data_IF_020724087545
#
_entry.id   IF_020724087545
#
_cell.length_a   1.000
_cell.length_b   1.000
_cell.length_c   1.000
_cell.angle_alpha   90.00
_cell.angle_beta   90.00
_cell.angle_gamma   90.00
#
_symmetry.space_group_name_H-M   'P 1'
#
loop_
_entity.id
_entity.type
_entity.pdbx_description
1 polymer ?
#
# COMPACT_ATOMS: atom_id res chain seq x y z
N UNK A 1 -3.07 -34.33 -17.32
CA UNK A 1 -4.18 -32.92 -17.67
C UNK A 1 -3.49 -32.34 -16.59
N UNK A 2 -2.68 -32.49 -15.40
CA UNK A 2 -2.87 -31.63 -14.31
C UNK A 2 -1.30 -30.89 -13.96
N UNK A 3 -0.56 -31.19 -14.88
CA UNK A 3 1.06 -30.42 -14.81
C UNK A 3 1.28 -29.45 -15.53
N UNK A 4 0.89 -29.07 -17.19
CA UNK A 4 0.26 -28.52 -17.93
C UNK A 4 -0.55 -27.10 -17.84
N UNK A 5 -1.42 -27.08 -16.66
CA UNK A 5 -1.93 -26.21 -15.98
C UNK A 5 -1.86 -25.35 -14.65
N UNK A 6 -0.93 -26.38 -14.29
CA UNK A 6 0.29 -25.71 -13.04
C UNK A 6 1.70 -24.83 -13.88
N UNK A 7 2.50 -25.80 -14.66
CA UNK A 7 3.27 -24.99 -15.60
C UNK A 7 2.75 -23.58 -15.96
N UNK A 8 1.59 -23.47 -16.41
CA UNK A 8 1.14 -22.32 -17.49
C UNK A 8 0.83 -21.30 -16.11
N UNK A 9 0.77 -21.82 -14.98
CA UNK A 9 -0.16 -20.53 -13.61
C UNK A 9 1.86 -19.96 -12.87
N UNK A 10 3.07 -20.38 -13.47
CA UNK A 10 4.07 -20.56 -12.86
C UNK A 10 4.93 -19.76 -13.60
N UNK A 11 4.68 -18.76 -14.70
CA UNK A 11 5.57 -17.77 -15.41
C UNK A 11 4.82 -16.48 -15.76
N UNK A 12 3.96 -16.19 -14.95
CA UNK A 12 3.74 -14.55 -15.04
C UNK A 12 4.98 -14.28 -14.10
N UNK A 13 5.78 -13.78 -15.03
CA UNK A 13 6.80 -12.66 -14.55
C UNK A 13 6.70 -11.60 -13.90
N UNK A 14 6.01 -11.89 -12.62
CA UNK A 14 5.22 -10.73 -11.82
C UNK A 14 7.01 -9.63 -11.19
N UNK A 15 6.90 -8.68 -11.79
CA UNK A 15 7.64 -6.92 -11.35
C UNK A 15 7.70 -7.37 -9.82
N UNK A 16 9.12 -7.37 -9.41
CA UNK A 16 9.66 -7.28 -7.77
C UNK A 16 8.28 -6.53 -7.43
N UNK A 17 8.35 -6.73 -6.10
CA UNK A 17 7.41 -6.16 -5.12
C UNK A 17 7.53 -4.78 -4.28
N UNK A 18 9.30 -4.51 -4.44
CA UNK A 18 9.96 -3.83 -4.00
C UNK A 18 10.23 -2.26 -5.06
N UNK A 19 9.58 -2.62 -6.48
CA UNK A 19 9.78 -1.78 -7.07
C UNK A 19 9.09 -0.80 -7.33
N UNK A 20 7.53 -1.55 -7.07
CA UNK A 20 6.11 -0.55 -6.65
C UNK A 20 6.22 0.21 -5.36
N UNK A 21 6.80 -0.19 -4.78
CA UNK A 21 6.96 0.56 -3.09
C UNK A 21 8.02 1.91 -3.00
N UNK A 22 9.21 0.94 -3.74
CA UNK A 22 9.90 2.35 -4.30
C UNK A 22 9.46 3.43 -5.08
N UNK A 23 9.06 2.76 -6.15
CA UNK A 23 8.57 3.67 -7.19
C UNK A 23 7.32 4.46 -6.24
N UNK A 24 6.09 4.35 -5.42
CA UNK A 24 5.35 4.91 -4.47
C UNK A 24 5.86 5.98 -3.56
N UNK A 25 7.08 5.40 -3.21
CA UNK A 25 7.59 6.03 -2.26
C UNK A 25 8.38 7.34 -2.66
N UNK A 26 9.36 7.59 -3.80
CA UNK A 26 9.83 8.52 -4.83
C UNK A 26 8.83 9.41 -5.46
N UNK A 27 7.75 8.95 -5.53
CA UNK A 27 6.81 9.60 -6.29
C UNK A 27 5.84 10.64 -4.97
N UNK A 28 5.91 9.72 -3.57
CA UNK A 28 5.54 10.65 -2.87
C UNK A 28 6.46 11.80 -2.04
N UNK A 29 7.95 11.54 -2.15
CA UNK A 29 8.60 12.33 -1.62
C UNK A 29 8.66 13.60 -2.54
N UNK A 30 8.69 13.19 -4.04
CA UNK A 30 8.54 14.11 -5.05
C UNK A 30 7.11 15.35 -4.76
N UNK A 31 5.93 14.45 -4.25
CA UNK A 31 5.26 15.31 -4.37
C UNK A 31 4.90 16.08 -3.12
N UNK A 32 5.93 15.60 -2.32
CA UNK A 32 5.80 16.54 -1.41
C UNK A 32 7.38 17.99 -0.87
N UNK A 33 7.86 17.50 -1.75
CA UNK A 33 8.97 18.57 -2.45
C UNK A 33 8.37 19.82 -3.51
N UNK A 34 7.08 19.05 -3.74
CA UNK A 34 6.55 19.72 -5.39
C UNK A 34 5.63 20.81 -4.64
N UNK A 35 4.99 20.39 -3.38
CA UNK A 35 3.74 20.82 -3.10
C UNK A 35 2.84 21.54 -3.57
N UNK A 36 2.48 20.51 -5.00
CA UNK A 36 2.09 21.42 -6.24
C UNK A 36 0.23 20.39 -6.52
N UNK A 37 -0.93 21.32 -6.30
CA UNK A 37 -1.71 20.45 -6.48
C UNK A 37 -2.21 19.68 -7.42
N UNK A 38 -1.78 20.62 -9.02
CA UNK A 38 -1.89 19.71 -10.47
C UNK A 38 -0.84 18.67 -10.71
N UNK A 39 0.55 18.62 -9.65
CA UNK A 39 1.27 17.60 -9.52
C UNK A 39 0.39 16.34 -8.59
N UNK A 40 -0.48 16.73 -8.01
CA UNK A 40 -0.71 15.62 -7.24
C UNK A 40 -1.93 14.98 -8.10
N UNK A 41 -2.62 15.80 -8.65
CA UNK A 41 -3.77 15.07 -9.31
C UNK A 41 -3.33 14.66 -10.79
N UNK A 42 -2.14 14.39 -11.28
CA UNK A 42 -1.61 13.69 -12.27
C UNK A 42 -0.87 12.86 -11.97
N UNK A 43 -0.39 12.54 -10.68
CA UNK A 43 -0.50 11.32 -9.69
C UNK A 43 -1.24 10.65 -9.59
N UNK A 44 -2.20 11.09 -8.92
CA UNK A 44 -3.59 10.60 -8.76
C UNK A 44 -4.05 9.57 -9.88
N UNK A 45 -4.59 9.83 -11.61
CA UNK A 45 -4.81 9.94 -12.31
C UNK A 45 -3.66 8.98 -13.03
N UNK A 46 -2.37 8.93 -12.87
CA UNK A 46 -1.55 7.93 -13.33
C UNK A 46 -1.40 6.59 -12.61
N UNK A 47 -1.65 6.82 -11.49
CA UNK A 47 -1.76 5.65 -10.03
C UNK A 47 -3.09 4.90 -10.78
N UNK A 48 -4.21 5.50 -10.88
CA UNK A 48 -4.88 4.98 -11.14
C UNK A 48 -5.05 4.48 -12.31
N UNK A 49 -4.45 4.76 -13.61
CA UNK A 49 -4.38 4.13 -15.08
C UNK A 49 -3.37 2.63 -14.96
N UNK A 50 -2.63 3.21 -13.78
CA UNK A 50 -1.50 2.28 -13.73
C UNK A 50 -1.99 0.94 -12.98
N UNK A 51 -2.82 1.02 -12.09
CA UNK A 51 -3.76 0.07 -11.53
C UNK A 51 -4.66 -0.40 -12.47
N UNK A 52 -5.91 0.20 -12.96
CA UNK A 52 -6.64 -0.44 -13.73
C UNK A 52 -5.89 -1.77 -15.09
N UNK A 53 -4.62 -0.78 -15.65
CA UNK A 53 -4.10 -1.54 -16.75
C UNK A 53 -3.37 -2.88 -16.01
N UNK A 54 -2.45 -3.16 -14.77
CA UNK A 54 -1.52 -3.94 -13.78
C UNK A 54 -2.20 -5.15 -12.91
N UNK A 55 -3.67 -4.32 -12.49
CA UNK A 55 -4.25 -5.31 -11.48
C UNK A 55 -4.35 -6.74 -11.65
N UNK A 56 -3.70 -7.39 -11.02
CA UNK A 56 -4.14 -8.98 -10.76
C UNK A 56 -5.16 -8.97 -10.47
N UNK A 57 -5.40 -10.92 -10.65
CA UNK A 57 -6.82 -11.53 -10.02
C UNK A 57 -6.58 -11.93 -8.73
N UNK A 58 -5.98 -10.47 -7.89
CA UNK A 58 -5.89 -11.20 -6.18
C UNK A 58 -6.91 -10.69 -5.62
N UNK A 59 -7.49 -11.10 -3.69
CA UNK A 59 -8.16 -10.54 -3.22
C UNK A 59 -7.87 -8.92 -3.00
N UNK A 60 -6.44 -8.77 -2.53
CA UNK A 60 -5.71 -7.31 -2.47
C UNK A 60 -5.98 -6.37 -3.74
N UNK A 61 -6.46 -6.82 -4.73
CA UNK A 61 -6.11 -5.96 -5.92
C UNK A 61 -7.42 -4.99 -5.70
N UNK A 62 -8.10 -5.04 -4.58
CA UNK A 62 -9.32 -4.25 -4.56
C UNK A 62 -9.28 -2.97 -3.53
N UNK A 63 -7.99 -3.06 -3.31
CA UNK A 63 -7.07 -1.97 -2.00
C UNK A 63 -7.43 -0.77 -2.46
N UNK A 64 -7.15 -0.50 -4.10
CA UNK A 64 -6.96 0.77 -4.57
C UNK A 64 -8.49 1.40 -4.57
N UNK A 65 -9.73 0.49 -4.79
CA UNK A 65 -11.13 1.00 -4.77
C UNK A 65 -11.45 1.32 -3.15
N UNK A 66 -10.87 0.93 -2.38
CA UNK A 66 -10.86 0.97 -1.02
C UNK A 66 -9.69 2.59 -0.55
N UNK A 67 -8.97 2.92 -1.16
CA UNK A 67 -7.99 4.15 -1.25
C UNK A 67 -8.92 5.30 -2.03
N UNK A 68 -9.65 4.82 -2.70
CA UNK A 68 -10.63 5.85 -3.26
C UNK A 68 -11.85 5.96 -2.45
N UNK A 69 -11.86 5.25 -1.61
CA UNK A 69 -13.11 5.28 -0.90
C UNK A 69 -12.56 6.17 0.33
N UNK A 70 -11.47 6.33 0.53
CA UNK A 70 -11.31 7.21 1.58
C UNK A 70 -10.61 8.10 1.19
N UNK A 71 -10.18 8.75 0.16
CA UNK A 71 -10.31 9.59 -0.86
C UNK A 71 -11.10 10.47 -0.89
N UNK A 72 -12.11 9.80 -1.04
CA UNK A 72 -13.68 10.44 -1.07
C UNK A 72 -14.18 11.22 0.26
N UNK A 73 -14.50 9.93 1.19
CA UNK A 73 -14.29 9.91 2.90
C UNK A 73 -13.55 11.60 3.01
N UNK A 74 -12.43 11.98 2.49
CA UNK A 74 -11.18 12.51 3.38
C UNK A 74 -11.79 13.94 2.32
N UNK A 75 -12.14 14.04 1.12
CA UNK A 75 -11.94 15.39 0.68
C UNK A 75 -13.82 15.75 1.17
N UNK A 76 -14.79 14.82 1.54
CA UNK A 76 -15.74 15.23 1.85
C UNK A 76 -16.01 16.02 3.75
N UNK A 77 -15.20 15.29 4.51
CA UNK A 77 -14.89 16.03 5.78
C UNK A 77 -14.16 17.23 5.98
N UNK A 78 -13.57 17.22 4.91
CA UNK A 78 -12.47 18.42 4.68
C UNK A 78 -12.75 19.75 3.98
N UNK A 79 -13.36 19.49 2.82
CA UNK A 79 -15.22 20.32 2.18
C UNK A 79 -15.68 20.97 3.20
N UNK A 80 -16.57 19.74 4.15
CA UNK A 80 -17.44 20.40 5.05
C UNK A 80 -16.67 21.28 6.34
N UNK A 81 -15.39 20.76 6.88
CA UNK A 81 -14.71 21.58 7.44
C UNK A 81 -14.63 23.00 6.60
N UNK A 82 -13.99 23.39 5.80
CA UNK A 82 -14.24 24.23 4.73
C UNK A 82 -15.11 25.24 4.96
N UNK A 83 -16.39 24.59 4.62
CA UNK A 83 -17.51 25.15 4.81
C UNK A 83 -18.19 25.90 6.02
N UNK A 84 -17.85 25.00 6.83
CA UNK A 84 -17.89 25.54 8.48
C UNK A 84 -17.31 26.08 9.25
N UNK A 85 -15.87 26.24 9.03
CA UNK A 85 -14.82 27.49 9.18
C UNK A 85 -14.72 28.72 8.86
N UNK A 86 -15.40 30.01 8.93
CA UNK A 86 -15.37 30.67 8.12
C UNK A 86 -13.71 31.63 8.36
N UNK A 87 -12.76 31.44 7.33
CA UNK A 87 -11.92 31.98 7.24
C UNK A 87 -12.09 32.66 5.49
N UNK A 88 -12.04 34.25 6.09
CA UNK A 88 -12.77 35.19 5.28
C UNK A 88 -11.54 35.23 4.27
N UNK A 89 -11.67 34.83 2.84
CA UNK A 89 -11.12 34.85 1.92
C UNK A 89 -11.00 35.74 0.83
N UNK A 90 -10.85 36.80 0.34
CA UNK A 90 -11.47 38.12 -0.64
C UNK A 90 -12.09 37.14 -1.23
N UNK A 91 -13.18 37.14 -2.50
CA UNK A 91 -13.76 36.38 -3.48
C UNK A 91 -15.30 36.57 -3.29
N UNK A 92 -15.42 35.61 -3.98
CA UNK A 92 -17.20 35.66 -4.78
C UNK A 92 -17.71 34.83 -3.94
N UNK A 93 -18.82 35.59 -2.99
CA UNK A 93 -18.98 34.52 -1.77
C UNK A 93 -20.75 34.00 -2.64
N UNK A 94 -20.70 33.13 -2.58
CA UNK A 94 -21.70 31.91 -2.94
C UNK A 94 -22.80 32.04 -2.27
N UNK A 95 -22.79 31.72 -0.99
CA UNK A 95 -23.60 31.72 0.30
C UNK A 95 -23.27 32.03 1.64
N UNK A 96 -23.85 32.48 2.41
CA UNK A 96 -23.02 32.73 3.92
C UNK A 96 -23.61 31.78 5.00
N UNK A 97 -23.08 31.60 5.87
CA UNK A 97 -23.68 30.66 6.98
C UNK A 97 -24.17 31.62 8.18
N UNK A 98 -24.77 31.74 9.22
CA UNK A 98 -25.04 32.50 9.97
C UNK A 98 -23.75 32.08 11.38
N UNK A 99 -23.34 33.66 11.36
CA UNK A 99 -22.19 33.68 12.54
C UNK A 99 -22.29 33.08 13.78
N UNK A 100 -21.79 32.08 14.42
CA UNK A 100 -21.96 31.89 15.80
C UNK A 100 -20.95 32.93 16.69
N UNK A 101 -21.23 33.68 17.25
CA UNK A 101 -20.32 34.85 18.12
C UNK A 101 -19.77 33.56 19.19
N UNK A 102 -18.63 33.42 19.07
CA UNK A 102 -17.76 32.73 19.82
C UNK A 102 -17.80 33.63 21.05
N UNK A 103 -17.56 33.28 22.24
CA UNK A 103 -16.61 33.42 23.48
C UNK A 103 -15.12 34.30 23.80
N UNK A 104 -14.82 35.38 23.97
CA UNK A 104 -13.51 35.58 23.88
C UNK A 104 -12.45 35.04 23.90
N UNK A 105 -12.15 33.60 24.27
CA UNK A 105 -11.10 32.91 24.47
C UNK A 105 -11.19 32.18 23.16
N UNK A 106 -11.92 31.87 22.59
CA UNK A 106 -11.72 31.57 21.08
C UNK A 106 -11.23 33.00 19.83
N UNK A 107 -11.39 34.05 20.54
CA UNK A 107 -10.87 34.72 19.93
C UNK A 107 -9.91 34.89 18.59
N UNK A 108 -9.94 33.77 17.22
CA UNK A 108 -9.42 33.86 16.36
C UNK A 108 -10.37 32.61 15.47
N UNK A 109 -11.05 31.91 15.76
CA UNK A 109 -11.92 31.26 14.88
C UNK A 109 -13.50 31.32 14.81
N UNK A 110 -13.78 31.74 13.49
CA UNK A 110 -15.66 31.88 12.73
C UNK A 110 -16.09 30.74 12.72
N UNK A 111 -16.96 30.33 13.68
CA UNK A 111 -17.79 29.52 13.16
C UNK A 111 -19.33 30.08 12.02
N UNK A 112 -19.05 29.49 10.60
CA UNK A 112 -20.05 29.91 9.63
C UNK A 112 -19.60 31.30 9.15
N UNK A 113 -20.05 32.55 8.37
CA UNK A 113 -19.74 33.17 7.26
C UNK A 113 -19.70 33.29 6.12
N UNK A 114 -19.27 33.81 5.25
CA UNK A 114 -19.34 34.06 3.91
C UNK A 114 -18.26 32.76 3.40
N UNK A 115 -19.18 31.58 2.50
CA UNK A 115 -18.58 30.57 1.42
C UNK A 115 -17.90 30.93 0.21
N UNK A 116 -17.10 31.54 0.03
CA UNK A 116 -15.98 31.82 -0.98
C UNK A 116 -15.60 30.63 -2.47
N UNK A 117 -16.27 31.03 -3.65
CA UNK A 117 -15.34 29.86 -4.04
C UNK A 117 -13.64 29.67 -4.20
N UNK A 118 -13.41 30.82 -4.17
CA UNK A 118 -11.75 30.54 -3.69
C UNK A 118 -11.51 30.20 -2.69
N UNK A 119 -11.92 30.24 -1.25
CA UNK A 119 -11.84 28.99 -0.27
C UNK A 119 -11.70 27.75 -0.38
N UNK A 120 -12.86 27.25 -1.15
CA UNK A 120 -13.53 25.87 -2.02
C UNK A 120 -12.32 25.63 -2.92
N UNK A 121 -11.48 26.55 -4.16
CA UNK A 121 -10.70 26.02 -4.93
C UNK A 121 -9.14 25.69 -3.81
N UNK A 122 -8.94 26.59 -3.39
CA UNK A 122 -7.65 27.08 -1.69
C UNK A 122 -7.74 25.39 -1.01
N UNK A 123 -8.60 25.20 -0.55
CA UNK A 123 -9.34 24.27 0.32
C UNK A 123 -9.08 22.87 -0.80
N UNK A 124 -9.45 23.02 -1.87
CA UNK A 124 -9.20 21.41 -2.51
C UNK A 124 -7.50 21.20 -2.94
N UNK A 125 -7.07 22.14 -3.26
CA UNK A 125 -5.52 22.46 -3.35
C UNK A 125 -4.64 21.76 -2.08
N UNK A 126 -5.08 22.18 -1.24
CA UNK A 126 -3.63 22.13 -0.04
C UNK A 126 -4.05 20.48 0.03
N UNK A 127 -5.60 19.60 0.00
CA UNK A 127 -6.05 18.25 -0.01
C UNK A 127 -5.00 17.77 -0.88
N UNK A 128 -4.59 18.20 -1.84
CA UNK A 128 -4.56 17.51 -3.41
C UNK A 128 -3.39 16.80 -2.74
N UNK A 129 -1.91 17.22 -1.95
CA UNK A 129 -0.97 16.44 -1.61
C UNK A 129 -1.80 15.05 -0.54
N UNK A 130 -2.53 15.41 0.19
CA UNK A 130 -3.12 14.11 1.03
C UNK A 130 -3.45 13.19 0.36
N UNK A 131 -4.59 13.73 -0.82
CA UNK A 131 -5.35 12.88 -1.98
C UNK A 131 -4.44 11.54 -2.83
N UNK A 132 -3.05 12.55 -2.93
CA UNK A 132 -2.03 11.79 -3.63
C UNK A 132 -1.26 10.86 -3.10
N UNK A 133 -0.54 10.84 -1.83
CA UNK A 133 0.17 10.31 -0.80
C UNK A 133 -1.02 9.20 -0.88
N UNK A 134 -2.17 9.06 -0.68
CA UNK A 134 -3.15 8.05 -0.54
C UNK A 134 -3.46 7.20 -1.23
N UNK A 135 -3.46 7.66 -2.62
CA UNK A 135 -3.45 7.47 -4.29
C UNK A 135 -2.25 6.39 -4.32
N UNK A 136 -0.97 7.29 -4.57
CA UNK A 136 0.76 5.95 -4.24
C UNK A 136 0.55 4.66 -3.37
N UNK A 137 0.11 5.12 -2.16
CA UNK A 137 0.13 3.98 -1.39
C UNK A 137 -1.27 2.87 -1.45
N UNK A 138 -2.33 3.35 -2.04
CA UNK A 138 -3.26 2.46 -2.34
C UNK A 138 -2.44 1.61 -3.71
N UNK A 139 -1.92 2.26 -4.66
CA UNK A 139 -1.56 1.84 -5.84
C UNK A 139 -0.17 0.80 -5.73
N UNK A 140 0.21 0.82 -4.65
CA UNK A 140 2.06 0.28 -4.36
C UNK A 140 1.24 -0.83 -3.76
N UNK A 141 0.01 -0.66 -2.55
CA UNK A 141 -0.59 -2.23 -1.74
C UNK A 141 -1.53 -3.40 -2.82
N UNK A 142 -2.01 -2.42 -3.67
CA UNK A 142 -2.78 -2.85 -5.20
C UNK A 142 -1.83 -3.55 -5.45
N UNK A 143 -0.59 -3.06 -5.84
CA UNK A 143 0.57 -3.99 -7.02
C UNK A 143 0.66 -4.44 -6.32
N UNK A 144 1.73 -4.01 -5.64
CA UNK A 144 2.46 -5.19 -4.30
C UNK A 144 1.84 -5.93 -3.06
N UNK A 145 1.26 -6.95 -3.66
CA UNK A 145 0.53 -7.63 -2.17
C UNK A 145 2.02 -7.81 -0.70
N UNK A 146 1.01 -7.32 0.26
CA UNK A 146 2.09 -7.23 1.28
C UNK A 146 2.36 -8.36 1.63
N UNK A 147 1.99 -9.88 1.81
CA UNK A 147 2.71 -10.62 1.73
C UNK A 147 3.70 -11.17 0.79
N UNK A 148 3.96 -10.81 -0.52
CA UNK A 148 5.02 -10.31 -1.46
C UNK A 148 6.21 -9.95 -0.94
N UNK A 149 5.71 -9.20 -0.54
CA UNK A 149 6.97 -7.77 0.26
C UNK A 149 7.85 -8.32 1.42
N UNK A 150 7.25 -9.42 1.92
CA UNK A 150 7.55 -10.08 3.14
C UNK A 150 8.44 -11.09 3.27
N UNK A 151 7.61 -11.72 2.00
CA UNK A 151 8.72 -12.83 1.04
C UNK A 151 9.78 -12.52 0.16
N UNK A 152 9.73 -11.45 -0.55
CA UNK A 152 11.08 -10.71 -1.18
C UNK A 152 12.19 -10.18 -0.24
N UNK A 153 12.16 -10.09 1.30
CA UNK A 153 13.02 -9.29 1.75
C UNK A 153 14.25 -9.96 1.42
N UNK A 154 15.39 -8.78 1.50
CA UNK A 154 16.84 -9.02 0.37
C UNK A 154 17.76 -10.05 1.37
N UNK A 155 18.37 -10.58 1.67
CA UNK A 155 19.10 -11.70 2.18
C UNK A 155 19.99 -10.83 3.06
N UNK A 156 20.30 -9.93 3.49
CA UNK A 156 21.13 -8.93 4.19
C UNK A 156 19.82 -8.80 5.85
N UNK A 157 18.77 -9.21 5.15
CA UNK A 157 18.03 -9.23 6.81
C UNK A 157 17.13 -10.76 6.73
N UNK A 158 18.01 -11.75 6.30
CA UNK A 158 17.66 -13.61 6.61
C UNK A 158 16.83 -13.60 7.72
N UNK A 159 18.10 -13.29 8.75
CA UNK A 159 17.19 -13.70 10.30
C UNK A 159 15.83 -12.75 10.47
N UNK A 160 15.47 -11.66 9.83
CA UNK A 160 14.13 -11.18 10.07
C UNK A 160 13.48 -11.93 9.33
N UNK A 161 13.70 -12.23 8.24
CA UNK A 161 12.87 -12.61 7.14
C UNK A 161 12.37 -14.38 7.22
N UNK A 162 13.37 -14.92 8.05
CA UNK A 162 13.38 -16.07 9.01
C UNK A 162 11.92 -16.08 10.08
N UNK A 163 12.34 -15.43 10.88
CA UNK A 163 11.48 -14.59 12.34
C UNK A 163 10.21 -15.01 12.01
N UNK A 164 10.34 -13.46 10.84
CA UNK A 164 8.66 -13.17 10.11
C UNK A 164 7.93 -14.40 9.62
N UNK A 165 8.62 -15.05 8.50
CA UNK A 165 7.85 -16.52 8.17
C UNK A 165 7.84 -17.46 9.07
N UNK A 166 8.58 -17.76 10.38
CA UNK A 166 7.75 -18.60 11.22
C UNK A 166 6.84 -18.09 12.12
N UNK A 167 6.78 -16.84 12.32
CA UNK A 167 5.54 -15.78 13.24
C UNK A 167 4.63 -15.75 12.43
N UNK A 168 4.77 -15.33 10.89
CA UNK A 168 3.05 -16.10 9.99
C UNK A 168 3.00 -17.02 9.95
N UNK A 169 3.46 -18.68 10.14
CA UNK A 169 3.29 -19.82 10.05
C UNK A 169 2.79 -20.03 11.26
N UNK A 170 3.56 -19.50 12.66
CA UNK A 170 2.31 -19.99 14.04
C UNK A 170 1.36 -19.22 14.38
N UNK A 171 1.29 -17.70 13.98
CA UNK A 171 0.04 -17.06 13.96
C UNK A 171 -0.89 -17.46 13.73
N UNK A 172 -1.34 -18.38 12.90
CA UNK A 172 -2.73 -19.25 12.39
C UNK A 172 -3.14 -20.22 13.91
N UNK A 173 -1.98 -20.84 14.39
CA UNK A 173 -1.46 -21.86 15.42
C UNK A 173 -2.06 -21.43 16.83
N UNK A 174 -1.64 -20.17 16.91
CA UNK A 174 -1.47 -19.54 17.97
C UNK A 174 -3.29 -18.92 18.00
N UNK A 175 -3.63 -18.58 17.14
CA UNK A 175 -5.22 -18.31 17.48
C UNK A 175 -5.70 -19.36 17.65
N UNK A 176 -5.76 -21.06 17.02
CA UNK A 176 -6.34 -22.27 17.50
C UNK A 176 -6.18 -22.00 18.96
N UNK A 177 -5.16 -21.98 19.03
CA UNK A 177 -4.65 -22.67 20.87
C UNK A 177 -5.43 -21.66 21.30
N UNK A 178 -5.52 -20.64 21.56
CA UNK A 178 -6.40 -19.63 22.15
C UNK A 178 -8.25 -19.88 22.02
N UNK A 179 -8.24 -20.28 20.71
CA UNK A 179 -9.94 -20.52 20.68
C UNK A 179 -10.39 -21.90 21.78
N UNK A 180 -9.34 -22.97 21.16
CA UNK A 180 -9.28 -24.17 22.46
C UNK A 180 -9.35 -24.06 24.04
N UNK A 181 -8.36 -23.03 24.25
CA UNK A 181 -8.17 -22.80 25.65
C UNK A 181 -9.65 -22.16 26.04
N UNK A 182 -10.54 -21.01 25.36
CA UNK A 182 -11.57 -20.21 25.17
C UNK A 182 -12.88 -21.55 25.68
N UNK A 183 -12.38 -22.34 24.52
CA UNK A 183 -13.66 -23.11 24.85
C UNK A 183 -13.45 -24.09 26.28
N UNK A 184 -12.45 -24.69 26.42
CA UNK A 184 -12.49 -25.40 27.53
C UNK A 184 -12.77 -24.82 28.88
N UNK A 185 -12.36 -23.26 29.03
CA UNK A 185 -12.86 -22.82 30.18
C UNK A 185 -14.77 -22.67 30.19
N UNK A 186 -15.01 -22.01 29.10
CA UNK A 186 -16.45 -21.95 28.86
C UNK A 186 -16.80 -22.94 29.45
N UNK A 187 -16.53 -24.25 29.09
CA UNK A 187 -16.66 -25.83 29.35
C UNK A 187 -16.84 -25.86 31.17
N UNK A 188 -15.87 -25.25 32.04
CA UNK A 188 -15.91 -25.07 33.43
C UNK A 188 -16.31 -23.90 34.01
N UNK A 189 -17.59 -23.23 33.52
CA UNK A 189 -18.40 -22.85 33.96
C UNK A 189 -17.55 -21.02 33.92
N UNK A 190 -16.75 -20.48 33.64
CA UNK A 190 -15.50 -19.91 33.96
C UNK A 190 -16.01 -18.77 32.45
N UNK A 191 -16.48 -17.73 33.11
CA UNK A 191 -16.92 -16.80 31.94
C UNK A 191 -15.31 -16.18 31.56
N UNK A 192 -15.48 -15.91 30.24
CA UNK A 192 -14.12 -15.47 29.11
C UNK A 192 -13.80 -14.20 29.69
N UNK A 193 -14.49 -13.34 30.41
CA UNK A 193 -14.63 -12.01 29.87
C UNK A 193 -14.01 -11.59 31.49
N UNK A 194 -12.87 -10.48 31.28
CA UNK A 194 -12.69 -9.09 31.68
C UNK A 194 -10.91 -9.23 31.90
N UNK A 195 -10.19 -8.18 31.93
CA UNK A 195 -8.77 -7.95 31.79
C UNK A 195 -8.15 -8.81 32.78
N UNK A 196 -8.60 -9.20 34.33
CA UNK A 196 -7.99 -10.05 35.25
C UNK A 196 -7.98 -11.65 34.98
N UNK A 197 -8.89 -11.50 33.99
CA UNK A 197 -8.84 -13.67 33.62
C UNK A 197 -7.91 -13.88 32.37
N UNK A 198 -7.00 -12.71 32.30
CA UNK A 198 -6.07 -12.69 30.91
C UNK A 198 -5.04 -14.03 31.65
N UNK A 199 -4.28 -14.02 32.61
CA UNK A 199 -3.42 -14.85 33.26
C UNK A 199 -3.73 -15.86 33.09
N UNK A 200 -5.37 -16.38 33.26
CA UNK A 200 -5.33 -17.69 32.84
C UNK A 200 -5.49 -18.32 31.69
N UNK A 201 -5.35 -17.01 30.56
CA UNK A 201 -5.23 -17.72 28.87
C UNK A 201 -3.78 -17.84 28.96
N UNK A 202 -3.19 -16.91 29.59
CA UNK A 202 -1.49 -16.38 29.03
C UNK A 202 -0.77 -17.96 29.80
N UNK A 203 -1.07 -18.01 30.84
CA UNK A 203 -0.52 -19.35 31.36
C UNK A 203 -0.07 -20.45 30.27
N UNK A 204 -1.26 -21.09 30.03
CA UNK A 204 -0.96 -21.96 29.63
C UNK A 204 -0.68 -21.71 27.89
N UNK A 205 -1.01 -20.45 27.68
CA UNK A 205 -0.68 -20.36 26.15
C UNK A 205 0.77 -20.33 26.36
N UNK A 206 1.54 -20.07 26.87
CA UNK A 206 2.97 -19.53 27.27
C UNK A 206 3.75 -20.88 26.98
N UNK A 207 3.19 -21.84 28.42
CA UNK A 207 3.22 -23.30 28.26
C UNK A 207 3.22 -23.87 26.81
N UNK A 208 2.04 -23.98 25.77
CA UNK A 208 2.50 -24.42 24.72
C UNK A 208 2.56 -23.61 23.42
N UNK A 209 3.40 -22.30 24.06
CA UNK A 209 4.37 -21.62 23.23
C UNK A 209 5.60 -21.95 23.25
N UNK A 210 6.15 -22.15 24.45
CA UNK A 210 7.82 -22.66 25.01
C UNK A 210 7.94 -24.38 24.74
N UNK A 211 7.04 -25.25 24.52
CA UNK A 211 6.94 -26.55 24.81
C UNK A 211 7.23 -26.39 22.88
N UNK A 212 6.32 -25.63 22.04
CA UNK A 212 6.64 -25.88 20.60
C UNK A 212 7.85 -25.17 20.00
N UNK A 213 8.20 -23.56 20.79
CA UNK A 213 9.72 -22.83 20.48
C UNK A 213 10.94 -23.88 20.37
N UNK A 214 10.93 -25.12 21.69
CA UNK A 214 11.81 -25.80 21.82
C UNK A 214 11.73 -26.97 20.67
N UNK A 215 10.50 -27.51 20.55
CA UNK A 215 10.33 -28.02 19.20
C UNK A 215 10.72 -28.02 18.01
N UNK A 216 10.45 -26.48 17.81
CA UNK A 216 10.91 -25.66 16.73
C UNK A 216 12.51 -25.68 16.17
N UNK A 217 12.99 -25.18 17.51
CA UNK A 217 14.89 -25.02 17.88
C UNK A 217 15.38 -26.28 17.49
N UNK A 218 14.79 -27.61 18.13
CA UNK A 218 15.49 -28.73 17.57
C UNK A 218 15.65 -29.27 16.19
N UNK A 219 14.04 -29.14 15.94
CA UNK A 219 14.13 -29.48 14.20
C UNK A 219 14.74 -28.23 13.27
N UNK A 220 15.01 -27.26 13.76
CA UNK A 220 15.50 -26.73 12.74
C UNK A 220 17.53 -26.40 13.00
N UNK A 221 17.98 -26.80 14.48
CA UNK A 221 19.22 -27.94 14.71
C UNK A 221 19.60 -28.72 14.15
N UNK A 222 18.73 -29.53 13.98
CA UNK A 222 18.58 -30.94 13.06
C UNK A 222 19.00 -30.56 11.37
N UNK A 223 18.32 -29.57 10.96
CA UNK A 223 18.50 -28.85 9.52
C UNK A 223 19.46 -28.09 9.41
N UNK A 224 20.26 -28.10 10.21
CA UNK A 224 21.64 -27.23 10.03
C UNK A 224 21.07 -25.59 10.06
N UNK A 225 19.87 -25.21 10.51
CA UNK A 225 19.96 -24.02 10.81
C UNK A 225 21.10 -23.23 11.77
N UNK A 226 21.71 -22.14 11.89
CA UNK A 226 22.52 -21.57 13.02
C UNK A 226 24.11 -21.79 12.06
N UNK A 227 24.62 -23.09 11.21
CA UNK A 227 25.83 -22.66 11.04
C UNK A 227 25.42 -21.74 9.63
N UNK A 228 27.29 -20.81 9.44
CA UNK A 228 27.71 -19.90 8.41
C UNK A 228 27.52 -20.74 7.36
N UNK A 229 27.18 -21.27 6.45
CA UNK A 229 26.67 -21.83 5.25
C UNK A 229 26.21 -20.65 4.06
N UNK A 230 26.79 -20.39 3.06
CA UNK A 230 25.92 -19.39 1.46
C UNK A 230 25.06 -20.59 1.41
N UNK A 231 23.52 -20.28 2.37
CA UNK A 231 22.60 -20.80 2.17
C UNK A 231 21.71 -20.16 0.19
N UNK A 232 21.54 -20.93 -0.39
CA UNK A 232 20.70 -20.87 -2.02
C UNK A 232 19.15 -20.55 -1.53
N UNK A 233 19.09 -19.32 -2.33
CA UNK A 233 16.93 -19.73 -2.32
C UNK A 233 16.49 -20.32 -3.47
N UNK A 234 15.48 -21.27 -3.08
CA UNK A 234 15.00 -22.24 -4.05
C UNK A 234 14.02 -21.15 -5.42
N UNK A 235 13.72 -19.91 -4.88
CA UNK A 235 13.13 -19.26 -5.99
C UNK A 235 13.60 -18.01 -5.98
N UNK A 236 15.03 -17.56 -6.69
CA UNK A 236 15.35 -15.69 -6.40
C UNK A 236 14.59 -15.30 -7.58
N UNK A 237 13.74 -14.16 -6.82
CA UNK A 237 12.90 -13.07 -7.58
C UNK A 237 14.05 -12.22 -8.32
N UNK A 238 14.75 -12.19 -9.45
CA UNK A 238 15.42 -11.72 -10.05
C UNK A 238 15.08 -10.01 -10.00
N UNK A 239 16.51 -8.91 -10.06
CA UNK A 239 16.11 -7.79 -10.20
C UNK A 239 15.79 -7.61 -12.12
N UNK A 240 15.14 -7.16 -12.41
CA UNK A 240 15.23 -7.16 -13.95
C UNK A 240 15.72 -5.53 -14.70
N UNK A 241 15.39 -5.61 -16.04
CA UNK A 241 15.51 -4.54 -16.43
C UNK A 241 13.67 -3.73 -16.63
N UNK A 242 12.65 -4.38 -16.16
CA UNK A 242 11.56 -3.77 -15.60
C UNK A 242 11.70 -3.18 -14.54
N UNK A 243 11.87 -3.58 -13.69
CA UNK A 243 12.30 -2.99 -12.30
C UNK A 243 12.72 -2.02 -12.28
N UNK A 244 14.43 -1.97 -13.02
CA UNK A 244 15.29 -0.53 -12.87
C UNK A 244 14.20 0.99 -14.18
N UNK A 245 13.26 0.30 -15.47
CA UNK A 245 12.60 1.31 -15.81
C UNK A 245 11.43 2.06 -14.65
N UNK A 246 10.64 1.10 -14.34
CA UNK A 246 9.70 1.46 -13.07
C UNK A 246 10.58 2.58 -11.62
N UNK A 247 11.57 2.32 -11.21
CA UNK A 247 12.22 3.49 -11.05
C UNK A 247 12.99 4.61 -11.76
N UNK A 248 13.14 4.10 -12.62
CA UNK A 248 13.77 5.30 -13.59
C UNK A 248 12.86 6.24 -13.45
N UNK A 249 11.64 5.97 -14.11
CA UNK A 249 10.51 6.31 -14.43
C UNK A 249 9.81 7.89 -13.29
N UNK A 250 9.84 6.99 -11.86
CA UNK A 250 9.79 7.50 -10.57
C UNK A 250 10.56 8.92 -10.41
N UNK A 251 11.65 8.48 -10.82
CA UNK A 251 12.99 9.35 -10.23
C UNK A 251 13.18 10.65 -11.57
N UNK A 252 12.59 9.93 -12.98
CA UNK A 252 12.31 11.58 -13.60
C UNK A 252 11.48 12.10 -13.62
N UNK A 253 10.15 12.04 -13.33
CA UNK A 253 9.47 12.81 -12.81
C UNK A 253 9.22 13.38 -11.98
N UNK A 254 10.05 13.01 -10.70
CA UNK A 254 10.68 13.74 -9.65
C UNK A 254 11.82 15.17 -10.13
N UNK A 255 12.73 15.13 -11.11
CA UNK A 255 13.33 15.60 -11.54
C UNK A 255 13.07 16.71 -12.13
N UNK A 256 12.20 15.85 -13.68
CA UNK A 256 11.18 17.26 -14.34
C UNK A 256 10.13 17.71 -12.91
N UNK A 257 9.38 17.53 -11.99
CA UNK A 257 9.01 18.05 -10.73
C UNK A 257 9.74 19.20 -10.75
N UNK A 258 10.63 19.02 -10.06
CA UNK A 258 12.04 20.06 -9.69
C UNK A 258 12.08 21.06 -10.59
N UNK A 259 12.45 20.79 -11.94
CA UNK A 259 12.89 21.68 -13.18
C UNK A 259 11.76 22.08 -13.71
N UNK A 260 10.30 21.82 -13.24
CA UNK A 260 8.94 22.49 -13.79
C UNK A 260 8.79 23.41 -12.49
N UNK A 261 9.10 23.76 -11.64
CA UNK A 261 9.10 24.33 -10.05
C UNK A 261 8.78 26.05 -10.44
N UNK A 262 7.42 26.54 -10.43
CA UNK A 262 6.52 27.57 -10.99
C UNK A 262 6.22 27.14 -12.30
N UNK A 263 5.71 26.03 -12.90
CA UNK A 263 4.80 26.00 -13.77
C UNK A 263 4.04 25.05 -13.86
N UNK A 264 2.78 25.49 -13.18
CA UNK A 264 1.71 24.49 -12.88
C UNK A 264 1.13 23.42 -13.66
N UNK A 265 1.24 23.91 -14.92
CA UNK A 265 1.40 22.84 -16.10
C UNK A 265 2.19 22.02 -16.28
N UNK A 266 3.59 22.67 -16.49
CA UNK A 266 4.59 21.63 -16.64
C UNK A 266 4.43 20.34 -15.36
N UNK A 267 4.21 20.99 -14.13
CA UNK A 267 4.01 19.77 -12.90
C UNK A 267 3.08 18.89 -13.18
N UNK A 268 2.11 19.36 -14.32
CA UNK A 268 0.79 18.29 -14.17
C UNK A 268 1.71 16.87 -15.60
N UNK A 269 2.19 17.78 -16.48
CA UNK A 269 3.02 16.84 -17.35
C UNK A 269 3.73 15.53 -16.97
N UNK A 270 4.79 16.49 -16.05
CA UNK A 270 5.57 15.53 -15.36
C UNK A 270 4.85 13.99 -14.62
N UNK A 271 3.98 14.75 -14.12
CA UNK A 271 3.41 13.16 -13.20
C UNK A 271 2.49 12.43 -14.26
N UNK A 272 1.97 12.71 -15.40
CA UNK A 272 1.67 12.04 -16.51
C UNK A 272 2.57 10.90 -16.99
N UNK A 273 4.01 11.54 -17.59
CA UNK A 273 4.81 11.25 -18.20
C UNK A 273 5.08 9.68 -17.13
N UNK A 274 5.09 10.21 -16.01
CA UNK A 274 5.59 8.98 -14.49
C UNK A 274 4.18 7.66 -14.85
N UNK A 275 3.49 8.08 -15.33
CA UNK A 275 2.62 7.04 -16.07
C UNK A 275 2.79 6.20 -16.95
N UNK A 276 2.78 7.38 -18.06
CA UNK A 276 3.13 6.58 -19.33
C UNK A 276 4.11 6.33 -19.65
N UNK A 277 5.58 6.12 -18.63
CA UNK A 277 6.50 5.52 -19.18
C UNK A 277 6.96 4.22 -18.39
N UNK A 278 5.98 3.82 -17.14
CA UNK A 278 6.06 3.14 -16.45
C UNK A 278 4.86 1.99 -17.48
N UNK A 279 3.78 2.82 -18.39
CA UNK A 279 3.30 1.46 -19.01
C UNK A 279 3.52 1.00 -20.11
N UNK A 280 4.94 1.75 -20.99
CA UNK A 280 5.45 1.04 -22.09
C UNK A 280 6.56 -0.09 -21.81
N UNK A 281 7.15 -0.28 -21.07
CA UNK A 281 8.01 -1.35 -20.52
C UNK A 281 7.26 -2.91 -20.13
N UNK A 282 6.79 -2.49 -19.29
CA UNK A 282 5.36 -3.09 -18.72
C UNK A 282 4.03 -3.44 -19.94
N UNK A 283 4.20 -2.92 -21.46
CA UNK A 283 2.89 -3.34 -22.57
C UNK A 283 3.93 -4.36 -23.00
N UNK A 284 4.63 -4.06 -23.49
CA UNK A 284 6.10 -4.74 -24.41
C UNK A 284 6.26 -6.09 -23.43
N UNK A 285 6.17 -6.34 -22.38
CA UNK A 285 6.21 -7.45 -21.72
C UNK A 285 5.04 -8.06 -21.45
N UNK A 286 3.57 -7.53 -21.28
CA UNK A 286 2.68 -8.32 -21.64
C UNK A 286 2.35 -8.71 -23.23
N UNK A 287 3.15 -7.84 -23.83
CA UNK A 287 2.58 -8.63 -25.37
C UNK A 287 3.79 -9.65 -25.73
N UNK A 288 5.00 -9.88 -25.26
CA UNK A 288 6.08 -10.88 -25.48
C UNK A 288 5.36 -12.24 -24.48
N UNK A 289 4.59 -12.45 -23.93
CA UNK A 289 3.93 -13.61 -23.08
C UNK A 289 2.61 -14.00 -23.65
N UNK A 290 2.11 -13.11 -24.03
CA UNK A 290 1.18 -13.38 -25.27
C UNK A 290 1.43 -14.38 -26.55
N UNK A 291 2.56 -13.67 -27.23
CA UNK A 291 2.97 -14.46 -28.37
C UNK A 291 3.59 -15.74 -28.25
N UNK A 292 3.98 -15.91 -26.81
CA UNK A 292 4.89 -17.31 -26.50
C UNK A 292 3.73 -18.62 -25.84
N UNK A 293 2.53 -17.62 -25.26
CA UNK A 293 1.38 -18.85 -25.05
C UNK A 293 0.83 -19.42 -26.47
N UNK A 294 1.20 -18.35 -27.56
CA UNK A 294 -0.15 -18.79 -28.90
C UNK A 294 1.16 -19.60 -29.75
N UNK A 295 2.27 -19.53 -29.31
CA UNK A 295 3.31 -20.73 -30.15
C UNK A 295 3.29 -22.38 -29.63
N UNK A 296 2.85 -22.27 -28.50
CA UNK A 296 2.73 -23.54 -27.62
C UNK A 296 1.62 -24.00 -28.03
N UNK A 297 0.00 -23.70 -28.35
CA UNK A 297 -0.77 -23.92 -28.45
C UNK A 297 -0.93 -24.18 -29.54
N UNK A 298 -0.23 -23.62 -31.21
CA UNK A 298 -0.32 -24.07 -32.49
C UNK A 298 0.61 -25.20 -33.07
N UNK A 299 1.23 -25.67 -31.62
CA UNK A 299 2.46 -26.92 -32.16
C UNK A 299 2.00 -28.73 -31.16
N UNK A 300 0.59 -28.28 -30.56
CA UNK A 300 -0.41 -28.81 -30.69
C UNK A 300 -1.94 -29.96 -31.58
N UNK A 301 -1.60 -28.74 -32.44
CA UNK A 301 -2.80 -29.58 -33.54
C UNK A 301 -1.89 -30.31 -34.54
#
# INVERSE_FOLDING_TARGET
MDEEVLSLSLNRDRVHPFAWWAWSILLAISLFISSDPWYATSLLLASALVVIRFRGDEPWSNSFSMALRFIAVILIIRMMIAILIGVPIPGATLFTLPTLPLPDWIAGIRIGGPVTSERLLSTLGEVMIIVGVVALFGAATSLASPHRSIRALPFSFYQLGLILTVATSIFPQLVASIKRIRVARRLRGQSAGGIRNWRKIAMPLLEDTLERSLDLSAAMESRGFGQRIKRTSYRPDSWGVLESSILASALLSGLLATISAGNSLAMGISGVLAGISVLLPLSEKNRSNQSSGSHLVGAQS
#
